data_IF_734396819286
#
_entry.id   IF_734396819286
#
_cell.length_a   1.000
_cell.length_b   1.000
_cell.length_c   1.000
_cell.angle_alpha   90.00
_cell.angle_beta   90.00
_cell.angle_gamma   90.00
#
_symmetry.space_group_name_H-M   'P 1'
#
loop_
_entity.id
_entity.type
_entity.pdbx_description
1 polymer ?
#
# COMPACT_ATOMS: atom_id res chain seq x y z
N UNK A 1 18.04 -9.02 19.03
CA UNK A 1 16.72 -8.35 20.08
C UNK A 1 17.28 -7.51 20.70
N UNK A 2 16.65 -6.12 21.00
CA UNK A 2 16.82 -4.98 21.89
C UNK A 2 16.39 -4.82 22.81
N UNK A 3 16.37 -4.04 24.02
CA UNK A 3 14.97 -3.41 24.88
C UNK A 3 15.14 -2.46 25.35
N UNK A 4 14.06 -1.58 25.21
CA UNK A 4 14.17 -0.18 25.05
C UNK A 4 13.09 0.51 26.34
N UNK A 5 13.89 1.40 27.18
CA UNK A 5 12.56 1.79 28.37
C UNK A 5 11.96 2.96 27.35
N UNK A 6 10.83 3.37 27.74
CA UNK A 6 9.89 3.90 26.72
C UNK A 6 9.22 5.60 27.81
N UNK A 7 9.82 5.25 29.40
CA UNK A 7 9.26 6.14 30.02
C UNK A 7 8.16 5.58 31.23
N UNK A 8 7.11 6.79 31.28
CA UNK A 8 5.87 6.54 31.72
C UNK A 8 4.93 7.07 30.99
N UNK A 9 5.03 7.92 30.26
CA UNK A 9 3.97 7.86 29.53
C UNK A 9 3.00 7.85 28.60
N UNK A 10 1.71 7.48 28.78
CA UNK A 10 1.03 7.32 27.20
C UNK A 10 0.03 8.44 26.82
N UNK A 11 -0.19 8.56 25.42
CA UNK A 11 -0.69 9.37 25.00
C UNK A 11 -2.21 8.85 24.15
N UNK A 12 -3.54 9.65 24.94
CA UNK A 12 -4.72 9.10 24.13
C UNK A 12 -5.00 9.67 22.73
N UNK A 13 -5.41 9.27 21.72
CA UNK A 13 -5.69 9.53 20.34
C UNK A 13 -7.13 8.61 20.20
N UNK A 14 -7.73 9.61 19.47
CA UNK A 14 -9.37 9.03 18.94
C UNK A 14 -9.76 7.86 19.74
N UNK A 15 -10.01 8.09 21.18
CA UNK A 15 -10.21 7.01 21.59
C UNK A 15 -9.58 6.06 22.01
N UNK A 16 -8.16 5.97 21.77
CA UNK A 16 -6.99 4.52 21.96
C UNK A 16 -5.88 4.99 22.70
N UNK A 17 -5.77 4.65 23.26
CA UNK A 17 -4.26 4.65 24.40
C UNK A 17 -3.25 4.27 23.57
N UNK A 18 -2.10 4.96 23.10
CA UNK A 18 -0.87 4.62 22.98
C UNK A 18 0.40 4.75 24.05
N UNK A 19 0.94 3.71 24.13
CA UNK A 19 1.74 3.47 24.80
C UNK A 19 3.40 3.80 24.74
N UNK A 20 3.66 5.04 25.29
CA UNK A 20 4.68 5.24 24.83
C UNK A 20 5.42 5.13 23.11
N UNK A 21 6.12 6.13 22.40
CA UNK A 21 6.31 6.80 21.32
C UNK A 21 6.48 5.75 20.36
N UNK A 22 6.15 4.19 20.62
CA UNK A 22 6.32 3.28 19.28
C UNK A 22 5.33 3.44 18.40
N UNK A 23 4.10 3.76 18.74
CA UNK A 23 2.86 3.48 18.11
C UNK A 23 2.65 5.07 17.49
N UNK A 24 2.86 5.97 17.89
CA UNK A 24 2.72 6.92 17.24
C UNK A 24 3.56 7.34 16.06
N UNK A 25 5.23 6.81 16.26
CA UNK A 25 6.17 6.83 14.79
C UNK A 25 5.88 6.23 13.96
N UNK A 26 5.21 5.29 14.23
CA UNK A 26 4.88 4.32 13.06
C UNK A 26 3.76 4.53 12.07
N UNK A 27 3.27 5.64 12.46
CA UNK A 27 1.62 6.01 11.81
C UNK A 27 1.85 7.62 11.27
N UNK A 28 3.19 8.13 11.34
CA UNK A 28 3.51 9.41 11.07
C UNK A 28 4.88 10.28 10.62
N UNK A 29 5.74 8.88 10.67
CA UNK A 29 6.86 8.97 10.10
C UNK A 29 7.47 8.26 8.81
N UNK A 30 7.03 8.69 7.51
CA UNK A 30 7.10 7.33 6.63
C UNK A 30 8.94 7.40 6.63
N UNK A 31 9.62 5.93 6.41
CA UNK A 31 10.56 5.49 6.20
C UNK A 31 11.59 5.52 7.50
N UNK A 32 10.93 6.21 8.51
CA UNK A 32 12.05 5.75 9.75
C UNK A 32 11.05 4.23 10.52
N UNK A 33 12.43 3.61 10.14
CA UNK A 33 12.42 2.34 11.35
C UNK A 33 12.34 2.82 12.74
N UNK A 34 12.03 1.46 13.84
CA UNK A 34 11.83 1.92 15.00
C UNK A 34 13.31 2.36 15.45
N UNK A 35 14.18 2.01 14.91
CA UNK A 35 15.94 2.22 15.58
C UNK A 35 16.32 4.05 14.93
N UNK A 36 15.42 4.43 13.89
CA UNK A 36 15.84 5.60 14.09
C UNK A 36 15.22 6.90 14.82
N UNK A 37 14.02 6.13 15.67
CA UNK A 37 13.27 6.72 16.53
C UNK A 37 13.58 6.75 17.87
N UNK A 38 14.91 6.75 18.45
CA UNK A 38 15.71 6.29 19.68
C UNK A 38 15.46 7.53 20.76
N UNK A 39 14.95 8.75 19.84
CA UNK A 39 14.90 10.04 20.65
C UNK A 39 13.77 9.85 21.70
N UNK A 40 12.85 8.79 21.37
CA UNK A 40 11.69 8.42 22.95
C UNK A 40 11.99 7.57 23.51
N UNK A 41 12.98 6.75 23.05
CA UNK A 41 13.11 5.14 23.91
C UNK A 41 14.59 5.17 24.02
N UNK A 42 14.95 4.58 25.30
CA UNK A 42 16.32 4.74 25.85
C UNK A 42 16.85 3.20 25.50
N UNK A 43 17.80 2.76 24.68
CA UNK A 43 17.99 1.37 24.42
C UNK A 43 18.84 0.81 25.69
N UNK A 44 18.40 0.14 26.47
CA UNK A 44 18.63 -0.65 27.55
C UNK A 44 19.63 -1.84 26.97
N UNK A 45 19.27 -2.36 26.24
CA UNK A 45 20.51 -3.24 26.37
C UNK A 45 20.53 -4.52 24.97
N UNK A 46 21.18 -5.29 23.98
CA UNK A 46 21.08 -5.77 23.02
C UNK A 46 21.50 -7.20 23.18
N UNK A 47 20.76 -7.81 22.59
CA UNK A 47 21.29 -9.34 22.55
C UNK A 47 21.27 -9.55 20.74
N UNK A 48 22.49 -9.66 20.38
CA UNK A 48 22.98 -10.05 19.03
C UNK A 48 22.83 -11.91 19.02
N UNK A 49 22.02 -12.16 17.76
CA UNK A 49 21.84 -13.71 17.74
C UNK A 49 21.30 -13.93 18.10
N UNK A 50 19.87 -13.80 19.25
CA UNK A 50 19.08 -14.28 20.44
C UNK A 50 18.89 -16.18 19.95
N UNK A 51 19.34 -16.49 21.23
CA UNK A 51 18.53 -18.20 21.43
C UNK A 51 17.04 -18.09 21.49
N UNK A 52 16.95 -19.44 22.09
CA UNK A 52 15.48 -19.85 22.38
C UNK A 52 14.79 -18.67 23.68
N UNK A 53 15.66 -18.68 24.58
CA UNK A 53 15.63 -18.10 25.77
C UNK A 53 16.51 -16.94 25.90
N UNK A 54 16.33 -16.09 25.93
CA UNK A 54 17.35 -14.06 26.20
C UNK A 54 16.93 -13.83 27.27
N UNK A 55 17.83 -14.03 27.88
CA UNK A 55 17.70 -12.89 29.41
C UNK A 55 17.80 -11.12 28.77
N UNK A 56 17.19 -10.06 29.07
CA UNK A 56 17.58 -8.71 28.51
C UNK A 56 17.43 -8.34 29.78
N UNK A 57 18.76 -7.40 30.08
CA UNK A 57 19.15 -6.69 31.52
C UNK A 57 18.64 -5.17 31.16
N UNK A 58 18.87 -4.53 32.14
CA UNK A 58 18.13 -2.74 32.53
C UNK A 58 18.40 -2.96 33.57
N UNK A 59 19.34 -1.43 33.38
CA UNK A 59 19.79 -0.73 34.77
C UNK A 59 18.53 0.52 34.59
N UNK A 60 17.74 0.76 35.54
CA UNK A 60 16.45 1.48 34.81
C UNK A 60 16.16 1.91 36.34
N UNK A 61 16.28 2.99 36.83
CA UNK A 61 15.30 3.43 37.70
C UNK A 61 14.19 3.48 37.67
N UNK A 62 12.71 3.02 38.34
CA UNK A 62 11.36 2.90 37.87
C UNK A 62 10.93 4.15 38.86
N UNK A 63 9.58 4.37 37.77
CA UNK A 63 9.20 5.61 38.65
C UNK A 63 7.70 5.18 39.46
N UNK A 64 6.85 5.75 40.21
CA UNK A 64 5.70 5.32 40.77
C UNK A 64 4.87 5.01 39.86
N UNK A 65 3.79 4.29 39.82
CA UNK A 65 2.76 4.41 37.92
C UNK A 65 3.18 3.49 37.42
N UNK A 66 3.03 3.22 35.86
CA UNK A 66 3.65 2.92 35.18
C UNK A 66 4.82 2.84 34.35
N UNK A 67 5.27 1.77 33.70
CA UNK A 67 6.48 2.01 33.06
C UNK A 67 6.77 1.38 32.21
N UNK A 68 7.19 1.60 30.85
CA UNK A 68 6.81 0.64 29.68
C UNK A 68 8.27 0.48 29.39
N UNK A 69 8.38 -0.84 28.80
CA UNK A 69 9.39 -1.27 28.00
C UNK A 69 9.07 -1.80 26.66
N UNK A 70 10.16 -1.64 26.05
CA UNK A 70 9.64 -2.38 24.34
C UNK A 70 10.91 -3.31 24.24
N UNK A 71 10.51 -4.48 23.63
CA UNK A 71 11.33 -5.37 22.86
C UNK A 71 11.22 -5.78 21.44
N UNK A 72 12.50 -4.88 20.87
CA UNK A 72 12.17 -5.50 19.05
C UNK A 72 13.22 -6.60 18.90
N UNK A 73 13.09 -6.67 17.37
CA UNK A 73 13.70 -7.80 16.89
C UNK A 73 13.95 -6.91 15.30
N UNK A 74 15.36 -7.40 15.40
CA UNK A 74 16.07 -7.30 13.91
C UNK A 74 16.21 -8.01 13.42
N UNK A 75 15.31 -8.07 12.41
CA UNK A 75 15.74 -9.58 11.24
C UNK A 75 17.05 -9.04 10.36
N UNK A 76 17.27 -10.49 10.01
CA UNK A 76 18.65 -10.64 8.68
C UNK A 76 18.24 -10.36 8.00
N UNK A 77 18.38 -9.34 6.87
CA UNK A 77 18.00 -9.16 5.63
C UNK A 77 17.94 -10.15 4.99
N UNK A 78 18.57 -11.61 5.03
CA UNK A 78 18.53 -12.88 4.35
C UNK A 78 17.28 -13.69 5.05
N UNK A 79 16.39 -12.96 5.83
CA UNK A 79 15.39 -14.05 6.50
C UNK A 79 14.14 -14.13 5.39
N UNK A 80 13.98 -15.36 5.38
CA UNK A 80 13.45 -16.03 4.46
C UNK A 80 11.56 -15.36 4.61
N UNK A 81 11.07 -14.94 3.67
CA UNK A 81 9.59 -14.84 3.95
C UNK A 81 8.37 -15.24 4.18
N UNK A 82 8.73 -16.46 4.31
CA UNK A 82 8.32 -17.68 4.89
C UNK A 82 8.52 -18.09 6.27
N UNK A 83 9.51 -17.32 6.76
CA UNK A 83 9.76 -17.20 8.32
C UNK A 83 8.43 -16.60 9.23
N UNK A 84 8.49 -17.01 10.08
CA UNK A 84 8.04 -16.49 11.65
C UNK A 84 8.91 -16.31 12.56
N UNK A 85 8.38 -15.53 13.33
CA UNK A 85 8.60 -14.80 14.32
C UNK A 85 7.46 -14.90 15.57
N UNK A 86 8.11 -15.00 16.90
CA UNK A 86 6.75 -15.04 17.93
C UNK A 86 7.99 -14.94 19.24
N UNK A 87 7.88 -13.93 20.33
CA UNK A 87 8.16 -13.89 21.83
C UNK A 87 7.33 -13.51 22.72
N UNK A 88 7.17 -14.07 23.60
CA UNK A 88 6.89 -13.73 24.88
C UNK A 88 7.93 -13.47 26.39
N UNK A 89 7.38 -12.48 27.35
CA UNK A 89 8.04 -13.09 28.15
C UNK A 89 7.09 -13.71 29.25
N UNK A 90 8.72 -14.61 30.00
CA UNK A 90 8.02 -15.43 30.71
C UNK A 90 8.42 -15.25 31.93
N UNK A 91 9.46 -14.30 32.23
CA UNK A 91 10.21 -13.86 33.52
C UNK A 91 10.49 -12.67 33.56
N UNK A 92 9.50 -11.50 34.29
CA UNK A 92 10.13 -10.53 34.88
C UNK A 92 10.90 -10.20 35.97
N UNK A 93 12.49 -9.46 36.46
CA UNK A 93 12.55 -9.87 37.54
C UNK A 93 13.10 -7.67 38.01
N UNK A 94 12.66 -7.42 39.40
CA UNK A 94 12.92 -6.11 39.53
C UNK A 94 13.79 -5.97 40.96
N UNK A 95 14.90 -5.60 41.18
CA UNK A 95 15.53 -5.27 41.66
C UNK A 95 16.10 -7.41 42.53
N UNK A 96 16.03 -8.08 41.71
CA UNK A 96 16.71 -9.70 41.98
C UNK A 96 15.37 -9.98 42.31
N UNK A 97 14.13 -9.94 42.42
CA UNK A 97 13.02 -10.43 43.10
C UNK A 97 11.78 -10.01 41.29
N UNK A 98 11.28 -11.56 41.70
CA UNK A 98 10.30 -12.08 41.22
C UNK A 98 9.20 -11.12 40.96
N UNK A 99 8.68 -10.40 39.63
CA UNK A 99 8.03 -9.89 39.71
C UNK A 99 6.17 -10.73 38.82
N UNK A 100 5.44 -10.45 39.35
CA UNK A 100 4.10 -11.02 38.74
C UNK A 100 3.68 -10.90 37.33
N UNK A 101 3.65 -11.83 36.71
CA UNK A 101 3.75 -11.34 35.11
C UNK A 101 1.79 -11.53 35.01
N UNK A 102 1.37 -10.47 34.68
CA UNK A 102 -0.25 -10.21 34.04
C UNK A 102 0.08 -10.54 32.03
N UNK A 103 -0.35 -11.67 31.87
CA UNK A 103 -0.30 -11.88 30.48
C UNK A 103 -1.70 -11.28 29.67
N UNK A 104 -1.52 -10.47 29.10
CA UNK A 104 -2.84 -9.40 28.53
C UNK A 104 -3.03 -10.19 27.40
N UNK A 105 -1.93 -10.64 26.41
CA UNK A 105 -2.42 -10.95 24.88
C UNK A 105 -1.58 -12.34 25.35
N UNK A 106 -1.84 -13.64 23.78
CA UNK A 106 -0.95 -14.52 23.91
C UNK A 106 -0.31 -13.72 22.74
N UNK A 107 1.21 -14.84 22.95
CA UNK A 107 2.37 -14.83 22.46
C UNK A 107 1.43 -14.17 20.50
N UNK A 108 2.01 -13.50 19.82
CA UNK A 108 1.41 -13.41 18.30
C UNK A 108 2.28 -13.90 17.56
N UNK A 109 2.16 -14.60 16.37
CA UNK A 109 3.46 -15.06 15.64
C UNK A 109 3.45 -14.18 14.38
N UNK A 110 4.04 -14.07 13.74
CA UNK A 110 4.38 -12.15 12.87
C UNK A 110 5.20 -12.79 11.76
N UNK A 111 4.69 -12.79 10.73
CA UNK A 111 5.55 -13.30 9.73
C UNK A 111 6.16 -12.35 8.78
N UNK A 112 7.28 -12.67 8.34
CA UNK A 112 8.32 -12.32 7.83
C UNK A 112 7.63 -11.25 6.41
N UNK A 113 8.05 -9.91 5.70
CA UNK A 113 7.61 -9.44 4.61
C UNK A 113 8.81 -8.20 4.48
N UNK A 114 9.22 -8.51 3.13
CA UNK A 114 10.41 -7.47 2.21
C UNK A 114 8.76 -6.07 2.01
N UNK A 115 9.47 -4.74 2.46
CA UNK A 115 8.93 -3.75 1.84
C UNK A 115 9.40 -3.66 0.15
N UNK A 116 8.57 -3.88 -0.28
CA UNK A 116 9.01 -3.37 -1.88
C UNK A 116 9.26 -1.96 -2.14
N UNK A 117 8.71 -0.91 -1.71
CA UNK A 117 9.02 0.44 -1.50
C UNK A 117 8.85 1.00 -0.33
N UNK A 118 9.50 2.10 -0.25
CA UNK A 118 9.92 2.93 1.04
C UNK A 118 9.19 3.93 0.98
N UNK A 119 8.82 4.94 1.79
CA UNK A 119 8.73 6.67 1.14
C UNK A 119 10.65 7.04 1.46
N UNK A 120 10.51 7.98 0.40
CA UNK A 120 11.97 8.47 0.16
C UNK A 120 12.61 7.75 -1.20
N UNK A 121 11.68 6.05 -1.36
CA UNK A 121 13.22 5.89 -2.23
C UNK A 121 12.13 6.67 -3.43
N UNK A 122 13.41 6.13 -5.07
CA UNK A 122 12.78 6.70 -6.17
C UNK A 122 12.68 8.15 -6.10
N UNK A 123 13.27 8.87 -5.14
CA UNK A 123 12.15 10.78 -4.59
C UNK A 123 11.01 10.77 -4.40
N UNK A 124 10.26 9.27 -4.10
CA UNK A 124 8.80 9.45 -3.79
C UNK A 124 8.72 9.55 -2.23
N UNK A 125 7.40 10.60 -2.46
CA UNK A 125 7.37 11.14 -0.24
C UNK A 125 6.44 9.84 0.10
N UNK A 126 5.94 9.34 -0.80
CA UNK A 126 4.95 8.20 -0.83
C UNK A 126 4.55 7.02 -1.63
N UNK A 127 4.52 6.04 -1.15
CA UNK A 127 3.42 4.85 -2.01
C UNK A 127 2.60 4.62 -1.47
N UNK A 128 1.01 4.07 -2.26
CA UNK A 128 0.13 3.62 -1.88
C UNK A 128 -0.96 3.43 -2.67
N UNK A 129 -1.92 2.37 -2.41
CA UNK A 129 -2.60 1.82 -3.30
C UNK A 129 -2.03 0.66 -3.92
N UNK A 130 -1.93 0.08 -2.85
CA UNK A 130 -0.69 -1.40 -4.10
C UNK A 130 -1.85 -2.91 -4.32
N UNK A 131 -1.40 -3.29 -5.63
CA UNK A 131 -1.81 -4.48 -6.19
C UNK A 131 -1.22 -5.51 -6.25
N UNK A 132 -1.34 -6.35 -6.58
CA UNK A 132 -0.38 -7.87 -6.24
C UNK A 132 -0.70 -9.08 -6.96
N UNK A 133 -0.22 -9.40 -7.80
CA UNK A 133 -0.50 -10.58 -9.12
C UNK A 133 0.80 -11.19 -8.97
N UNK A 134 0.18 -12.51 -9.64
CA UNK A 134 0.98 -13.37 -10.04
C UNK A 134 1.08 -13.78 -11.43
N UNK A 135 1.89 -13.66 -12.81
CA UNK A 135 1.61 -14.11 -14.06
C UNK A 135 1.84 -15.50 -13.89
N UNK A 136 1.08 -15.75 -15.38
CA UNK A 136 1.52 -17.58 -16.04
C UNK A 136 2.50 -17.80 -15.70
N UNK A 137 3.97 -16.89 -15.55
CA UNK A 137 5.19 -17.87 -15.50
C UNK A 137 5.77 -17.44 -14.02
N UNK A 138 4.74 -17.10 -13.00
CA UNK A 138 5.27 -17.07 -11.36
C UNK A 138 6.12 -16.00 -11.41
N UNK A 139 5.88 -14.77 -12.22
CA UNK A 139 6.63 -13.56 -11.73
C UNK A 139 5.30 -12.67 -10.73
N UNK A 140 6.08 -12.56 -9.82
CA UNK A 140 5.03 -11.43 -8.76
C UNK A 140 5.34 -10.06 -9.52
N UNK A 141 3.82 -9.34 -9.50
CA UNK A 141 4.23 -7.72 -9.96
C UNK A 141 3.34 -6.95 -8.71
N UNK A 142 4.01 -6.21 -8.46
CA UNK A 142 3.57 -5.37 -7.35
C UNK A 142 2.70 -4.20 -8.19
N UNK A 143 1.47 -3.25 -8.49
CA UNK A 143 1.49 -2.33 -8.88
C UNK A 143 1.03 -1.33 -7.68
N UNK A 144 1.70 -0.11 -7.73
CA UNK A 144 1.10 1.29 -6.88
C UNK A 144 0.98 2.26 -7.72
N UNK A 145 0.48 3.62 -6.55
CA UNK A 145 1.05 5.01 -6.81
C UNK A 145 2.22 5.36 -5.89
N UNK A 146 2.72 5.60 -7.03
CA UNK A 146 4.03 6.70 -7.10
C UNK A 146 3.78 8.25 -6.43
N UNK A 147 3.59 8.64 -5.25
CA UNK A 147 3.68 10.07 -4.78
C UNK A 147 4.50 10.90 -4.78
N UNK A 148 4.69 11.74 -5.70
CA UNK A 148 6.26 12.42 -5.33
C UNK A 148 6.13 13.52 -4.36
N UNK A 149 5.00 14.91 -4.50
CA UNK A 149 5.28 15.27 -3.50
C UNK A 149 4.59 15.54 -2.03
N UNK A 150 3.68 14.64 -2.14
CA UNK A 150 2.84 14.23 -0.69
C UNK A 150 2.40 13.04 -1.03
N UNK A 151 1.37 12.84 0.17
CA UNK A 151 0.73 11.35 0.23
C UNK A 151 -0.76 11.68 0.40
N UNK A 152 -1.16 12.96 -0.69
CA UNK A 152 -2.46 13.04 -0.84
C UNK A 152 -3.21 12.23 -1.89
N UNK A 153 -4.08 12.50 -2.00
CA UNK A 153 -4.84 11.51 -3.40
C UNK A 153 -4.82 12.47 -4.64
N UNK A 154 -5.44 12.30 -5.67
CA UNK A 154 -5.39 12.96 -7.17
C UNK A 154 -6.64 14.04 -6.54
N UNK A 155 -6.24 15.16 -7.27
CA UNK A 155 -5.33 15.77 -8.08
C UNK A 155 -3.92 15.90 -7.70
N UNK A 156 -2.99 15.51 -7.86
CA UNK A 156 -1.56 15.75 -7.48
C UNK A 156 -0.30 14.95 -8.06
N UNK A 157 0.70 15.18 -8.30
CA UNK A 157 2.02 14.67 -9.07
C UNK A 157 1.83 13.23 -8.73
N UNK A 158 0.97 12.14 -9.55
CA UNK A 158 1.12 10.87 -8.91
C UNK A 158 1.54 10.20 -10.30
N UNK A 159 2.20 8.98 -10.12
CA UNK A 159 2.25 7.89 -11.45
C UNK A 159 2.15 6.55 -11.23
N UNK A 160 1.76 5.37 -12.23
CA UNK A 160 1.58 4.34 -11.74
C UNK A 160 3.24 3.32 -11.93
N UNK A 161 3.46 3.12 -10.50
CA UNK A 161 4.61 2.34 -10.14
C UNK A 161 4.37 0.79 -10.27
N UNK A 162 5.36 0.01 -11.38
CA UNK A 162 5.38 -1.35 -10.80
C UNK A 162 6.85 -1.69 -10.27
N UNK A 163 6.55 -3.19 -9.51
CA UNK A 163 8.03 -3.54 -9.14
C UNK A 163 7.78 -5.40 -9.39
N UNK A 164 8.55 -6.27 -9.89
CA UNK A 164 8.69 -7.17 -10.40
C UNK A 164 9.85 -8.10 -9.60
N UNK A 165 9.25 -9.49 -8.94
CA UNK A 165 9.44 -10.47 -8.55
C UNK A 165 9.53 -11.80 -9.39
N UNK A 166 10.73 -12.24 -9.64
CA UNK A 166 10.91 -13.35 -9.97
C UNK A 166 11.54 -15.02 -9.00
N UNK A 167 11.45 -14.43 -7.83
CA UNK A 167 11.94 -15.38 -7.09
C UNK A 167 11.25 -15.01 -5.91
N UNK A 168 9.98 -15.93 -5.78
CA UNK A 168 8.66 -15.37 -5.00
C UNK A 168 8.41 -14.40 -4.14
N UNK A 169 9.17 -13.10 -4.30
CA UNK A 169 9.15 -11.80 -3.23
C UNK A 169 10.23 -11.86 -2.59
N UNK A 170 11.53 -12.29 -2.69
CA UNK A 170 12.70 -12.37 -1.68
C UNK A 170 12.95 -11.34 -2.19
N UNK A 171 13.34 -10.93 -3.65
CA UNK A 171 14.06 -9.83 -4.05
C UNK A 171 13.13 -9.20 -5.19
N UNK A 172 12.92 -7.49 -5.27
CA UNK A 172 12.68 -6.67 -6.30
C UNK A 172 13.07 -6.24 -6.95
N UNK A 173 12.76 -6.16 -8.59
CA UNK A 173 13.54 -5.28 -9.46
C UNK A 173 13.46 -4.02 -9.23
N UNK A 174 14.30 -2.96 -9.88
CA UNK A 174 14.13 -1.40 -10.06
C UNK A 174 12.72 -1.40 -10.28
N UNK A 175 12.13 -0.07 -9.86
CA UNK A 175 10.85 0.42 -10.05
C UNK A 175 10.93 0.66 -11.59
N UNK A 176 9.33 0.10 -12.34
CA UNK A 176 8.85 0.60 -13.89
C UNK A 176 8.26 1.83 -13.73
N UNK A 177 7.54 2.82 -14.71
CA UNK A 177 6.65 3.45 -14.47
C UNK A 177 5.77 3.08 -15.85
N UNK A 178 4.56 2.25 -15.61
CA UNK A 178 3.90 1.16 -17.08
C UNK A 178 2.84 2.37 -16.88
N UNK A 179 2.59 3.81 -16.47
CA UNK A 179 1.64 4.87 -17.39
C UNK A 179 1.97 5.90 -16.39
N UNK A 180 2.49 6.90 -16.86
CA UNK A 180 2.52 8.45 -16.12
C UNK A 180 2.01 9.04 -17.57
N UNK A 181 1.31 10.88 -17.55
CA UNK A 181 1.41 11.59 -18.10
C UNK A 181 2.30 12.73 -18.37
N UNK A 182 2.80 12.91 -17.29
CA UNK A 182 4.01 14.16 -17.13
C UNK A 182 3.33 15.48 -17.48
N UNK A 183 4.23 16.22 -17.90
CA UNK A 183 3.92 17.62 -18.53
C UNK A 183 2.59 17.86 -19.74
N UNK A 184 1.71 17.56 -19.65
CA UNK A 184 0.69 17.20 -21.05
C UNK A 184 -0.37 18.46 -21.06
N UNK A 185 -0.32 18.84 -22.36
CA UNK A 185 -1.11 19.89 -22.49
C UNK A 185 -0.98 20.69 -22.11
N UNK A 186 0.10 21.48 -21.79
CA UNK A 186 0.60 22.65 -21.57
C UNK A 186 0.14 22.81 -19.71
N UNK A 187 0.19 21.83 -19.11
CA UNK A 187 -0.23 21.57 -18.05
C UNK A 187 0.70 20.84 -17.00
N UNK A 188 1.17 21.30 -15.83
CA UNK A 188 2.02 20.24 -15.31
C UNK A 188 1.84 19.27 -14.65
N UNK A 189 2.64 18.48 -14.23
CA UNK A 189 2.73 17.01 -13.74
C UNK A 189 1.74 16.56 -12.43
N UNK A 190 1.41 18.00 -11.53
CA UNK A 190 0.51 17.93 -10.65
C UNK A 190 -0.71 17.65 -10.84
N UNK A 191 -0.78 18.77 -12.21
CA UNK A 191 -2.57 18.40 -12.74
C UNK A 191 -2.82 17.38 -14.11
N UNK A 192 -1.69 16.25 -13.89
CA UNK A 192 -2.09 15.21 -15.36
C UNK A 192 -1.72 14.12 -13.60
N UNK A 193 -2.13 13.77 -12.74
CA UNK A 193 -1.47 12.99 -12.04
C UNK A 193 -2.39 11.25 -12.56
N UNK A 194 -1.97 10.11 -12.54
CA UNK A 194 -2.76 9.03 -12.75
C UNK A 194 -2.27 8.07 -11.65
N UNK A 195 -3.36 7.76 -11.06
CA UNK A 195 -3.64 7.13 -9.38
C UNK A 195 -4.85 5.92 -9.58
N UNK A 196 -4.85 5.21 -8.40
CA UNK A 196 -5.55 4.31 -7.75
C UNK A 196 -5.53 2.86 -8.74
N UNK A 197 -4.37 2.34 -8.97
CA UNK A 197 -3.99 1.39 -9.83
C UNK A 197 -4.60 -0.19 -9.42
N UNK A 198 -5.66 -1.04 -10.11
CA UNK A 198 -5.86 -1.99 -10.59
C UNK A 198 -5.13 -2.83 -11.20
N UNK A 199 -4.16 -4.31 -11.40
CA UNK A 199 -3.40 -5.02 -11.93
C UNK A 199 -4.56 -6.29 -12.29
N UNK A 200 -4.67 -6.91 -13.70
CA UNK A 200 -4.74 -7.97 -13.91
C UNK A 200 -3.75 -8.93 -14.57
N UNK A 201 -4.12 -9.83 -14.42
CA UNK A 201 -3.78 -10.84 -15.65
C UNK A 201 -4.81 -12.19 -16.25
N UNK A 202 -4.95 -11.84 -17.69
CA UNK A 202 -5.44 -12.77 -18.88
C UNK A 202 -4.77 -14.09 -18.53
N UNK A 203 -5.17 -15.22 -17.82
CA UNK A 203 -5.06 -16.75 -18.00
C UNK A 203 -4.72 -17.48 -19.20
N UNK A 204 -5.71 -16.95 -20.09
CA UNK A 204 -5.74 -17.31 -21.23
C UNK A 204 -4.56 -17.27 -22.05
N UNK A 205 -4.20 -15.60 -22.09
CA UNK A 205 -3.37 -15.41 -22.77
C UNK A 205 -1.97 -14.57 -22.60
N UNK A 206 -2.41 -14.74 -20.87
CA UNK A 206 -0.75 -14.46 -20.12
C UNK A 206 -0.44 -12.55 -20.22
N UNK A 207 -1.07 -12.09 -20.60
CA UNK A 207 -1.31 -10.91 -21.08
C UNK A 207 -1.75 -10.04 -19.64
N UNK A 208 -0.96 -8.95 -19.04
CA UNK A 208 -1.12 -8.26 -17.84
C UNK A 208 -1.84 -6.65 -18.15
N UNK A 209 -2.88 -6.09 -17.88
CA UNK A 209 -3.30 -5.26 -17.85
C UNK A 209 -3.28 -4.81 -16.68
N UNK A 210 -3.15 -2.67 -16.74
CA UNK A 210 -3.57 -2.08 -15.27
C UNK A 210 -4.70 -1.35 -15.86
N UNK A 211 -5.51 -1.14 -15.27
CA UNK A 211 -6.16 0.50 -15.56
C UNK A 211 -5.84 1.12 -13.98
N UNK A 212 -6.09 2.80 -14.48
CA UNK A 212 -5.83 3.79 -13.32
C UNK A 212 -7.05 4.61 -13.95
N UNK A 213 -7.24 5.74 -12.95
CA UNK A 213 -8.25 7.19 -12.92
C UNK A 213 -6.81 8.41 -13.09
N UNK A 214 -7.07 9.29 -14.47
CA UNK A 214 -6.51 9.81 -14.72
C UNK A 214 -7.16 11.35 -14.93
N UNK A 215 -6.71 12.18 -14.05
CA UNK A 215 -7.03 13.54 -13.93
C UNK A 215 -6.35 14.61 -14.67
N UNK A 216 -6.50 15.36 -15.50
CA UNK A 216 -6.34 16.14 -16.22
C UNK A 216 -6.85 17.54 -15.82
N UNK A 217 -6.04 18.25 -15.43
CA UNK A 217 -6.84 20.45 -15.34
C UNK A 217 -7.90 20.64 -14.11
N UNK A 218 -7.83 19.36 -12.93
CA UNK A 218 -9.11 19.52 -12.22
C UNK A 218 -8.70 20.70 -11.21
N UNK A 219 -7.73 21.48 -11.35
CA UNK A 219 -7.64 22.47 -10.12
C UNK A 219 -6.95 21.41 -8.66
N UNK A 220 -6.68 22.23 -7.77
CA UNK A 220 -5.97 21.16 -6.51
C UNK A 220 -7.18 20.89 -5.96
N UNK A 221 -8.23 20.36 -6.05
CA UNK A 221 -9.45 19.63 -5.57
C UNK A 221 -9.44 17.85 -5.48
N UNK A 222 -9.38 17.46 -4.66
CA UNK A 222 -9.52 15.95 -4.86
C UNK A 222 -10.46 15.67 -6.10
N UNK A 223 -9.68 14.92 -7.14
CA UNK A 223 -10.43 14.16 -8.17
C UNK A 223 -12.09 13.83 -7.67
N UNK A 224 -12.11 12.89 -6.89
CA UNK A 224 -13.56 12.25 -6.01
C UNK A 224 -14.78 13.15 -6.26
N UNK A 225 -14.28 14.86 -6.04
CA UNK A 225 -15.35 16.04 -5.45
C UNK A 225 -15.36 16.72 -6.75
N UNK A 226 -14.12 16.74 -7.49
CA UNK A 226 -14.34 17.85 -8.91
C UNK A 226 -14.23 17.09 -10.09
N UNK A 227 -14.55 16.21 -10.41
CA UNK A 227 -14.85 15.71 -11.12
C UNK A 227 -16.28 15.85 -11.49
N UNK A 228 -16.91 16.06 -12.45
CA UNK A 228 -18.10 16.32 -13.48
C UNK A 228 -18.36 15.67 -14.28
N UNK A 229 -19.69 15.62 -14.76
CA UNK A 229 -20.42 14.80 -15.68
C UNK A 229 -19.87 15.28 -17.19
N UNK A 230 -20.75 14.48 -18.26
CA UNK A 230 -19.78 14.23 -19.62
C UNK A 230 -18.42 13.40 -19.65
N UNK A 231 -18.03 13.71 -20.73
CA UNK A 231 -16.36 12.51 -21.04
C UNK A 231 -15.28 13.37 -21.28
N UNK A 232 -15.54 15.25 -21.17
CA UNK A 232 -14.46 15.76 -21.24
C UNK A 232 -13.27 15.31 -20.16
N UNK A 233 -11.47 15.11 -20.95
CA UNK A 233 -10.96 15.30 -19.97
C UNK A 233 -10.57 16.39 -18.58
N UNK A 234 -11.03 17.60 -19.60
CA UNK A 234 -10.65 18.96 -18.56
C UNK A 234 -11.50 18.98 -17.68
N UNK A 235 -12.62 18.12 -17.52
CA UNK A 235 -13.98 18.08 -16.32
C UNK A 235 -14.17 16.85 -15.58
N UNK A 236 -13.49 15.81 -16.35
CA UNK A 236 -14.32 14.33 -16.04
C UNK A 236 -12.65 13.55 -15.80
N UNK A 237 -12.61 13.17 -14.74
CA UNK A 237 -11.54 11.83 -14.77
C UNK A 237 -11.81 10.37 -15.47
N UNK A 238 -11.10 10.35 -16.36
CA UNK A 238 -10.32 9.52 -17.49
C UNK A 238 -9.85 8.06 -16.78
N UNK A 239 -11.05 6.84 -17.31
CA UNK A 239 -10.16 5.46 -16.94
C UNK A 239 -9.04 5.32 -18.31
N UNK A 240 -7.93 4.99 -18.05
CA UNK A 240 -6.76 4.63 -18.99
C UNK A 240 -6.58 3.40 -18.18
N UNK A 241 -5.96 2.98 -19.50
CA UNK A 241 -5.47 1.13 -19.11
C UNK A 241 -4.39 1.19 -20.22
N UNK A 242 -3.08 0.15 -19.27
CA UNK A 242 -1.81 -0.12 -20.34
C UNK A 242 -2.15 -1.74 -20.02
N UNK A 243 -1.32 -2.49 -21.23
CA UNK A 243 -1.40 -3.97 -21.16
C UNK A 243 0.53 -3.96 -21.77
N UNK A 244 0.98 -5.38 -20.66
CA UNK A 244 2.33 -5.50 -20.98
C UNK A 244 1.58 -7.38 -21.61
N UNK A 245 2.71 -7.70 -22.95
CA UNK A 245 2.56 -8.97 -23.46
C UNK A 245 3.76 -9.82 -23.20
N UNK A 246 4.93 -9.51 -22.32
CA UNK A 246 6.02 -9.92 -21.70
C UNK A 246 6.28 -9.90 -20.53
N UNK A 247 5.41 -10.57 -20.17
CA UNK A 247 5.34 -10.33 -18.47
C UNK A 247 5.81 -9.37 -17.65
N UNK A 248 5.12 -8.10 -17.61
CA UNK A 248 5.62 -6.71 -17.36
C UNK A 248 6.79 -6.31 -17.25
N UNK A 249 7.46 -6.63 -18.80
CA UNK A 249 8.66 -5.40 -19.23
C UNK A 249 8.33 -4.46 -20.10
N UNK A 250 7.92 -4.90 -20.60
CA UNK A 250 7.62 -3.46 -21.49
C UNK A 250 5.70 -3.48 -21.47
N UNK A 251 5.38 -2.02 -21.90
CA UNK A 251 4.05 -1.81 -21.48
C UNK A 251 3.78 -1.24 -22.90
N UNK A 252 2.36 -1.18 -23.30
CA UNK A 252 1.57 -0.44 -24.42
C UNK A 252 1.31 1.29 -23.41
N UNK A 253 1.17 2.12 -25.18
CA UNK A 253 0.80 3.60 -24.39
C UNK A 253 -0.34 3.28 -23.65
N UNK A 254 -0.40 4.25 -22.98
CA UNK A 254 -2.00 4.14 -22.84
C UNK A 254 -3.22 4.62 -23.69
N UNK A 255 -4.18 3.65 -23.35
CA UNK A 255 -5.54 3.84 -24.23
C UNK A 255 -6.58 4.27 -23.43
N UNK A 256 -7.25 5.15 -23.71
CA UNK A 256 -8.45 5.79 -22.79
C UNK A 256 -9.58 4.89 -22.86
N UNK A 257 -9.58 4.54 -22.17
CA UNK A 257 -11.51 3.69 -22.28
C UNK A 257 -12.95 3.95 -21.74
N UNK A 258 -12.53 5.05 -21.09
CA UNK A 258 -13.79 6.12 -20.56
C UNK A 258 -14.89 5.91 -21.68
N UNK A 259 -15.20 5.74 -22.71
CA UNK A 259 -16.23 6.12 -23.50
C UNK A 259 -16.90 5.35 -23.65
N UNK A 260 -15.77 3.48 -22.96
CA UNK A 260 -16.99 2.79 -23.41
C UNK A 260 -17.36 2.00 -22.35
N UNK A 261 -16.72 2.39 -21.22
CA UNK A 261 -17.33 2.16 -19.43
C UNK A 261 -18.04 3.16 -18.77
N UNK A 262 -18.17 4.32 -19.23
CA UNK A 262 -18.58 5.71 -18.21
C UNK A 262 -19.57 5.80 -19.11
N UNK A 263 -21.12 6.30 -17.97
CA UNK A 263 -21.88 7.14 -18.30
C UNK A 263 -21.81 8.49 -18.36
N UNK A 264 -22.51 9.53 -19.54
CA UNK A 264 -22.00 10.81 -18.87
C UNK A 264 -22.58 11.26 -18.02
N UNK A 265 -23.75 11.11 -17.10
CA UNK A 265 -24.23 11.37 -16.16
C UNK A 265 -23.85 11.28 -15.30
N UNK A 266 -23.04 10.26 -15.17
CA UNK A 266 -21.93 10.16 -13.96
C UNK A 266 -20.83 11.55 -13.42
N UNK A 267 -20.41 11.65 -12.48
CA UNK A 267 -19.73 12.17 -11.91
C UNK A 267 -17.99 12.34 -12.05
N UNK A 268 -18.02 10.83 -11.39
CA UNK A 268 -16.85 10.07 -11.49
C UNK A 268 -16.98 8.34 -11.36
N UNK A 269 -15.73 7.60 -12.64
CA UNK A 269 -15.52 6.19 -12.72
C UNK A 269 -14.51 6.02 -12.29
N UNK A 270 -13.98 5.01 -11.36
CA UNK A 270 -13.16 4.46 -10.42
C UNK A 270 -12.84 2.94 -10.59
N UNK A 271 -12.08 2.14 -10.62
CA UNK A 271 -11.73 1.29 -10.81
C UNK A 271 -11.93 0.89 -9.63
N UNK A 272 -11.95 -0.68 -9.03
CA UNK A 272 -12.00 -0.80 -7.41
C UNK A 272 -9.99 -1.58 -7.52
N UNK A 273 -9.17 -0.19 -6.79
CA UNK A 273 -7.65 -0.67 -6.88
C UNK A 273 -7.60 -1.88 -6.21
N UNK A 274 -6.54 -2.73 -6.46
CA UNK A 274 -5.60 -3.67 -6.21
C UNK A 274 -5.36 -4.60 -7.21
N UNK A 275 -6.12 -5.51 -7.62
CA UNK A 275 -6.28 -6.40 -8.58
C UNK A 275 -7.66 -7.13 -9.06
N UNK A 276 -7.98 -7.07 -10.57
CA UNK A 276 -8.88 -8.00 -10.85
C UNK A 276 -8.50 -9.11 -11.01
N UNK A 277 -9.75 -9.99 -11.59
CA UNK A 277 -9.90 -11.81 -12.08
C UNK A 277 -9.62 -11.87 -13.37
N UNK A 278 -9.06 -13.19 -13.92
CA UNK A 278 -9.79 -13.78 -15.21
C UNK A 278 -10.55 -14.96 -14.20
N UNK A 279 -11.49 -14.63 -14.98
CA UNK A 279 -12.70 -15.82 -15.13
C UNK A 279 -12.18 -17.21 -15.46
N UNK A 280 -13.11 -18.39 -15.52
CA UNK A 280 -12.93 -19.73 -15.83
C UNK A 280 -13.01 -19.34 -17.33
N UNK A 281 -14.04 -18.89 -17.73
CA UNK A 281 -14.71 -18.51 -19.51
C UNK A 281 -13.46 -17.82 -20.19
N UNK A 282 -12.76 -17.33 -19.32
CA UNK A 282 -11.76 -15.79 -20.29
C UNK A 282 -12.16 -14.55 -19.64
N UNK A 283 -13.12 -14.60 -19.63
CA UNK A 283 -13.96 -13.05 -19.08
C UNK A 283 -12.90 -12.10 -17.67
N UNK A 284 -12.46 -11.18 -18.00
CA UNK A 284 -11.61 -10.27 -17.43
C UNK A 284 -12.72 -9.50 -16.64
N UNK A 285 -12.31 -9.03 -15.61
CA UNK A 285 -13.10 -8.38 -14.23
C UNK A 285 -12.45 -7.87 -13.76
N UNK A 286 -12.74 -6.25 -13.62
CA UNK A 286 -12.21 -5.33 -12.53
C UNK A 286 -13.45 -4.78 -11.96
N UNK A 287 -13.24 -4.74 -9.98
CA UNK A 287 -14.64 -3.99 -9.42
C UNK A 287 -14.31 -2.63 -9.98
N UNK A 288 -15.48 -1.80 -9.88
CA UNK A 288 -15.69 -0.54 -9.74
C UNK A 288 -16.74 -0.27 -9.64
N UNK A 289 -16.06 1.27 -8.97
CA UNK A 289 -17.48 2.24 -8.34
C UNK A 289 -17.60 3.61 -8.95
N UNK A 290 -18.92 4.18 -8.74
CA UNK A 290 -19.01 5.36 -9.91
C UNK A 290 -19.93 6.50 -8.82
N UNK A 291 -20.05 7.26 -9.10
CA UNK A 291 -20.84 8.40 -8.63
C UNK A 291 -21.99 8.95 -9.55
N UNK A 292 -22.96 8.24 -9.42
CA UNK A 292 -24.13 8.85 -10.12
C UNK A 292 -24.84 10.42 -10.05
N UNK A 293 -26.20 10.81 -10.91
CA UNK A 293 -26.31 11.79 -10.48
C UNK A 293 -27.10 12.23 -9.02
N UNK A 294 -27.69 11.22 -7.93
CA UNK A 294 -27.72 11.64 -6.99
C UNK A 294 -26.08 12.25 -6.02
N UNK A 295 -24.83 12.25 -6.37
CA UNK A 295 -23.83 11.89 -5.50
C UNK A 295 -23.58 10.62 -4.73
N UNK A 296 -24.57 9.75 -4.60
CA UNK A 296 -23.90 9.14 -4.18
C UNK A 296 -22.75 7.70 -4.91
N UNK A 297 -21.96 7.23 -4.22
CA UNK A 297 -21.38 5.77 -4.33
C UNK A 297 -21.61 4.80 -4.70
N UNK A 298 -21.78 4.42 -6.08
CA UNK A 298 -22.23 2.96 -6.39
C UNK A 298 -21.35 2.38 -6.97
N UNK A 299 -21.03 0.39 -6.57
CA UNK A 299 -20.62 -0.39 -7.24
C UNK A 299 -20.93 -0.92 -8.28
N UNK A 300 -20.25 -1.38 -9.50
CA UNK A 300 -20.01 -2.26 -10.26
C UNK A 300 -18.77 -2.84 -10.43
N UNK A 301 -19.56 -3.10 -11.79
CA UNK A 301 -17.74 -4.15 -12.47
C UNK A 301 -17.54 -3.65 -13.55
N UNK A 302 -16.53 -3.70 -14.17
CA UNK A 302 -15.91 -3.48 -15.66
C UNK A 302 -15.41 -4.53 -16.26
N UNK A 303 -15.51 -5.23 -17.59
CA UNK A 303 -15.58 -6.42 -17.67
C UNK A 303 -14.74 -6.54 -19.39
N UNK A 304 -14.43 -7.59 -19.63
CA UNK A 304 -14.09 -7.78 -21.10
C UNK A 304 -14.02 -9.64 -21.53
N UNK A 305 -14.90 -9.85 -22.62
CA UNK A 305 -15.18 -11.08 -23.01
C UNK A 305 -14.55 -11.46 -24.43
N UNK A 306 -13.46 -10.67 -24.51
CA UNK A 306 -12.59 -10.29 -25.79
C UNK A 306 -11.32 -10.41 -25.40
N UNK A 307 -10.54 -11.21 -24.57
CA UNK A 307 -8.97 -10.38 -24.06
C UNK A 307 -9.00 -9.20 -23.91
N UNK A 308 -10.14 -8.40 -23.71
CA UNK A 308 -9.20 -6.84 -23.11
C UNK A 308 -9.31 -6.05 -25.10
N UNK A 309 -9.97 -6.45 -25.81
CA UNK A 309 -9.97 -5.48 -27.21
C UNK A 309 -10.98 -4.19 -26.98
N UNK A 310 -12.30 -4.76 -26.21
CA UNK A 310 -13.28 -4.40 -25.70
C UNK A 310 -13.87 -3.98 -23.73
N UNK A 311 -13.66 -3.42 -23.83
CA UNK A 311 -14.41 -3.21 -22.13
C UNK A 311 -15.91 -2.55 -22.06
N UNK A 312 -16.55 -3.07 -21.13
CA UNK A 312 -18.21 -2.81 -20.48
C UNK A 312 -17.79 -2.46 -19.19
N UNK A 313 -19.30 -2.21 -19.10
CA UNK A 313 -19.44 -1.78 -17.35
C UNK A 313 -20.75 -2.48 -17.13
N UNK A 314 -20.35 -3.28 -15.82
CA UNK A 314 -22.11 -3.85 -15.32
C UNK A 314 -22.47 -3.17 -13.86
N UNK A 315 -23.84 -2.42 -13.74
CA UNK A 315 -23.79 -1.67 -12.42
C UNK A 315 -24.78 -2.07 -11.58
N UNK A 316 -25.58 -3.58 -11.86
CA UNK A 316 -26.31 -4.18 -11.18
C UNK A 316 -25.26 -5.30 -9.84
N UNK A 317 -24.13 -4.77 -9.40
CA UNK A 317 -23.62 -5.24 -8.43
C UNK A 317 -24.23 -5.51 -6.86
N UNK A 318 -25.12 -4.65 -7.24
CA UNK A 318 -26.35 -4.42 -5.82
C UNK A 318 -27.73 -4.22 -6.04
N UNK A 319 -28.05 -5.28 -4.92
CA UNK A 319 -29.68 -5.15 -4.94
C UNK A 319 -29.62 -5.27 -3.95
#
# INVERSE_FOLDING_TARGET
MKLYYGGTESVERRGKTYFAPVDYISNNTPGKTLAANTSYSVLKSEVKAPKREVILKADQKLFPGVNYFWISLQMKPIASILSKVSAKVVEAKIDGQIAPLKIVRKADTHYMGVGVRHAGDDGAAAYRIPGLVTSNKGTLLGVYDVRYNNSADLQEYVEIGLSRSTDGGQTWEKMRIPMAFGEYDGLPKAQNGVGDPAILVDKKTGTIWIVAAWTHGMGNGRAWWNSQTGMDRNHTAQLMMVKSDDDGKTWSEPMNITEQVKDPSWYFLLQGPGRGISMEDGTLVFASQYIGSDRIPNAGVIYSKDHGKTWNISTLATH
#
